data_IF_909267349258
#
_entry.id   IF_909267349258
#
_cell.length_a   1.000
_cell.length_b   1.000
_cell.length_c   1.000
_cell.angle_alpha   90.00
_cell.angle_beta   90.00
_cell.angle_gamma   90.00
#
_symmetry.space_group_name_H-M   'P 1'
#
loop_
_entity.id
_entity.type
_entity.pdbx_description
1 polymer ?
#
# COMPACT_ATOMS: atom_id res chain seq x y z
N UNK A 1 -26.99 3.10 -24.57
CA UNK A 1 -26.48 3.22 -22.97
C UNK A 1 -25.97 1.67 -22.79
N UNK A 2 -24.63 1.77 -22.66
CA UNK A 2 -24.10 0.42 -22.49
C UNK A 2 -22.66 0.86 -21.36
N UNK A 3 -23.04 0.43 -20.25
CA UNK A 3 -22.79 0.55 -19.00
C UNK A 3 -21.67 -0.97 -19.35
N UNK A 4 -20.38 -0.48 -19.43
CA UNK A 4 -19.56 -1.53 -19.11
C UNK A 4 -19.13 -2.14 -17.73
N UNK A 5 -18.70 -3.25 -17.68
CA UNK A 5 -18.48 -4.36 -16.48
C UNK A 5 -17.72 -3.30 -15.78
N UNK A 6 -17.79 -2.66 -14.85
CA UNK A 6 -16.76 -2.92 -13.64
C UNK A 6 -16.66 -4.31 -12.76
N UNK A 7 -15.56 -4.61 -12.88
CA UNK A 7 -15.05 -5.88 -12.52
C UNK A 7 -14.52 -5.19 -11.06
N UNK A 8 -15.65 -5.16 -10.20
CA UNK A 8 -15.16 -5.28 -8.87
C UNK A 8 -14.62 -5.93 -8.21
N UNK A 9 -13.47 -6.44 -8.22
CA UNK A 9 -13.10 -7.58 -7.45
C UNK A 9 -13.75 -7.78 -6.44
N UNK A 10 -14.19 -8.73 -6.52
CA UNK A 10 -15.01 -9.53 -5.45
C UNK A 10 -14.00 -10.39 -3.85
N UNK A 11 -14.00 -9.47 -3.41
CA UNK A 11 -13.51 -10.19 -2.10
C UNK A 11 -14.31 -11.48 -1.51
N UNK A 12 -14.07 -12.35 -2.33
CA UNK A 12 -14.95 -13.86 -2.15
C UNK A 12 -14.24 -14.83 -1.11
N UNK A 13 -14.63 -14.20 -0.35
CA UNK A 13 -14.68 -14.61 0.65
C UNK A 13 -15.82 -15.40 1.86
N UNK A 14 -15.95 -16.71 1.84
CA UNK A 14 -17.14 -17.44 1.66
C UNK A 14 -17.47 -17.18 3.28
N UNK A 15 -18.54 -17.62 4.13
CA UNK A 15 -19.12 -17.60 4.76
C UNK A 15 -18.04 -18.97 5.99
N UNK A 16 -17.90 -19.40 5.47
CA UNK A 16 -16.96 -20.88 5.36
C UNK A 16 -15.70 -21.09 5.81
N UNK A 17 -14.91 -20.20 4.43
CA UNK A 17 -13.87 -19.30 4.63
C UNK A 17 -13.68 -18.83 6.20
N UNK A 18 -14.42 -17.66 6.64
CA UNK A 18 -14.49 -17.00 7.48
C UNK A 18 -14.54 -18.34 8.86
N UNK A 19 -15.52 -18.99 9.01
CA UNK A 19 -15.28 -19.81 10.33
C UNK A 19 -13.93 -21.04 9.81
N UNK A 20 -13.45 -21.31 8.77
CA UNK A 20 -12.51 -21.74 8.68
C UNK A 20 -11.49 -20.78 9.36
N UNK A 21 -11.38 -19.59 9.14
CA UNK A 21 -10.21 -18.68 9.49
C UNK A 21 -10.54 -18.55 11.49
N UNK A 22 -11.47 -18.43 11.82
CA UNK A 22 -12.09 -18.21 13.16
C UNK A 22 -11.22 -19.77 13.87
N UNK A 23 -11.50 -20.72 13.16
CA UNK A 23 -10.78 -22.44 13.72
C UNK A 23 -9.28 -22.31 13.94
N UNK A 24 -9.21 -21.97 12.73
CA UNK A 24 -7.33 -22.28 12.61
C UNK A 24 -6.38 -21.42 12.64
N UNK A 25 -7.35 -19.96 12.99
CA UNK A 25 -6.27 -18.78 13.21
C UNK A 25 -5.87 -17.91 12.20
N UNK A 26 -4.73 -16.78 12.73
CA UNK A 26 -4.70 -15.93 11.64
C UNK A 26 -3.69 -15.97 10.63
N UNK A 27 -3.48 -16.34 9.90
CA UNK A 27 -1.82 -16.59 9.13
C UNK A 27 -0.85 -14.99 9.59
N UNK A 28 0.32 -15.60 9.91
CA UNK A 28 0.92 -14.23 10.76
C UNK A 28 2.24 -14.40 9.74
N UNK A 29 2.96 -13.01 9.87
CA UNK A 29 4.00 -13.06 9.10
C UNK A 29 5.26 -13.02 9.87
N UNK A 30 6.36 -13.83 9.57
CA UNK A 30 7.66 -13.65 10.57
C UNK A 30 8.79 -12.52 10.29
N UNK A 31 8.97 -11.83 10.87
CA UNK A 31 9.49 -10.06 10.98
C UNK A 31 10.82 -10.07 11.07
N UNK A 32 11.68 -11.43 11.54
CA UNK A 32 13.40 -11.26 11.57
C UNK A 32 14.06 -12.04 10.26
N UNK A 33 12.99 -12.76 9.42
CA UNK A 33 12.95 -13.40 8.18
C UNK A 33 12.34 -13.49 6.77
N UNK A 34 11.51 -11.97 6.84
CA UNK A 34 11.05 -11.48 5.41
C UNK A 34 12.39 -10.65 4.61
N UNK A 35 13.66 -10.39 5.06
CA UNK A 35 14.15 -9.75 4.33
C UNK A 35 15.15 -11.02 3.88
N UNK A 36 14.95 -12.34 4.30
CA UNK A 36 15.88 -13.35 3.74
C UNK A 36 15.78 -14.05 2.48
N UNK A 37 14.37 -14.59 2.50
CA UNK A 37 14.06 -16.14 2.23
C UNK A 37 12.92 -15.74 0.73
N UNK A 38 13.22 -16.13 -0.41
CA UNK A 38 12.03 -16.56 -1.51
C UNK A 38 11.35 -17.73 -0.74
N UNK A 39 10.89 -17.06 -0.02
CA UNK A 39 10.01 -18.42 0.76
C UNK A 39 8.48 -17.40 1.89
N UNK A 40 7.20 -18.11 1.48
CA UNK A 40 6.01 -17.10 1.88
C UNK A 40 6.66 -17.52 3.69
N UNK A 41 6.81 -16.33 4.47
CA UNK A 41 7.27 -15.96 5.33
C UNK A 41 5.92 -16.19 6.90
N UNK A 42 5.35 -17.39 6.74
CA UNK A 42 4.11 -17.63 7.73
C UNK A 42 4.43 -18.34 9.19
N UNK A 43 4.18 -16.83 9.61
CA UNK A 43 4.83 -17.59 11.15
C UNK A 43 2.86 -17.91 12.02
N UNK A 44 3.13 -18.66 12.99
CA UNK A 44 1.60 -19.08 13.75
C UNK A 44 0.71 -18.51 14.32
N UNK A 45 -0.36 -18.20 14.36
CA UNK A 45 -1.21 -17.48 14.75
C UNK A 45 -1.31 -17.12 15.96
N UNK A 46 -1.67 -15.90 16.13
CA UNK A 46 -2.01 -15.56 17.71
C UNK A 46 -2.58 -16.08 18.56
N UNK A 47 -1.92 -16.73 18.99
CA UNK A 47 -2.16 -17.70 19.97
C UNK A 47 -2.80 -17.34 21.45
N UNK A 48 -2.86 -15.93 21.67
CA UNK A 48 -3.31 -15.21 22.36
C UNK A 48 -4.66 -14.62 22.95
N UNK A 49 -5.41 -15.33 22.40
CA UNK A 49 -6.81 -14.78 21.98
C UNK A 49 -7.41 -14.33 23.51
N UNK A 50 -8.41 -13.39 23.60
CA UNK A 50 -9.14 -13.32 25.00
C UNK A 50 -10.13 -13.96 24.75
N UNK A 51 -9.64 -14.87 26.17
CA UNK A 51 -10.63 -15.76 26.77
C UNK A 51 -11.96 -15.03 27.32
N UNK A 52 -12.67 -13.71 27.69
CA UNK A 52 -13.42 -12.90 28.25
C UNK A 52 -14.50 -12.62 27.15
N UNK A 53 -15.50 -12.62 27.71
CA UNK A 53 -16.77 -12.58 26.58
C UNK A 53 -16.44 -11.59 25.48
N UNK A 54 -15.69 -10.38 25.99
CA UNK A 54 -15.27 -9.57 24.68
C UNK A 54 -13.57 -8.11 24.96
N UNK A 55 -12.82 -7.90 24.74
CA UNK A 55 -11.63 -7.82 24.79
C UNK A 55 -10.12 -7.95 24.05
N UNK A 56 -9.59 -6.95 24.30
CA UNK A 56 -8.52 -7.26 23.33
C UNK A 56 -7.39 -8.35 24.06
N UNK A 57 -6.64 -8.99 23.02
CA UNK A 57 -5.89 -9.43 23.36
C UNK A 57 -4.36 -9.21 23.99
N UNK A 58 -3.88 -9.83 24.70
CA UNK A 58 -3.12 -9.84 25.84
C UNK A 58 -1.33 -8.81 24.86
N UNK A 59 -1.34 -9.44 23.75
CA UNK A 59 -0.47 -8.37 23.07
C UNK A 59 -1.16 -6.98 22.45
N UNK A 60 -2.31 -6.92 22.17
CA UNK A 60 -2.91 -5.92 22.10
C UNK A 60 -2.55 -5.05 23.26
N UNK A 61 -2.70 -5.40 24.22
CA UNK A 61 -2.31 -4.44 25.97
C UNK A 61 -1.08 -4.12 26.12
N UNK A 62 -0.53 -5.07 25.60
CA UNK A 62 1.15 -4.58 25.99
C UNK A 62 1.79 -3.64 24.90
N UNK A 63 1.13 -3.53 23.33
CA UNK A 63 1.59 -2.20 22.84
C UNK A 63 0.37 -0.85 22.83
N UNK A 64 -0.50 -1.19 23.80
CA UNK A 64 -1.64 0.20 23.80
C UNK A 64 -0.59 1.37 24.50
N UNK A 65 0.08 1.25 25.46
CA UNK A 65 0.71 2.50 26.08
C UNK A 65 1.38 3.21 25.13
N UNK A 66 1.70 2.78 23.80
CA UNK A 66 2.29 3.24 23.05
C UNK A 66 1.48 3.57 21.52
N UNK A 67 0.98 4.45 21.29
CA UNK A 67 0.05 4.86 20.17
C UNK A 67 0.62 4.38 18.20
N UNK A 68 2.15 4.25 18.34
CA UNK A 68 2.25 4.01 17.25
C UNK A 68 3.03 2.94 17.32
N UNK A 69 2.95 1.89 18.32
CA UNK A 69 3.49 0.72 18.80
C UNK A 69 2.05 0.05 18.56
N UNK A 70 0.53 0.23 18.96
CA UNK A 70 -0.99 0.35 18.31
C UNK A 70 -1.11 0.39 16.91
N UNK A 71 -0.50 1.16 16.11
CA UNK A 71 -0.50 1.12 14.59
C UNK A 71 -0.04 0.24 13.89
N UNK A 72 1.35 -0.01 14.62
CA UNK A 72 2.08 -0.99 14.35
C UNK A 72 1.68 -2.58 14.13
N UNK A 73 0.76 -2.79 15.35
CA UNK A 73 0.38 -3.57 15.66
C UNK A 73 -1.05 -4.30 15.17
N UNK A 74 -1.47 -3.40 14.48
CA UNK A 74 -2.72 -3.62 13.24
C UNK A 74 -1.94 -3.87 12.23
N UNK A 75 -1.19 -2.64 11.74
CA UNK A 75 -0.84 -2.99 10.44
C UNK A 75 0.49 -3.76 9.81
N UNK A 76 0.38 -4.76 9.91
CA UNK A 76 1.70 -5.91 9.58
C UNK A 76 2.88 -5.44 8.68
N UNK A 77 3.79 -5.26 9.04
CA UNK A 77 5.37 -5.66 7.82
C UNK A 77 4.87 -5.61 6.70
N UNK A 78 4.31 -7.00 6.67
CA UNK A 78 4.33 -7.46 5.16
C UNK A 78 3.23 -6.73 4.02
N UNK A 79 2.02 -5.66 5.00
CA UNK A 79 1.16 -4.93 4.16
C UNK A 79 1.94 -3.35 3.21
N UNK A 80 3.05 -3.17 4.04
CA UNK A 80 3.78 -2.83 4.21
C UNK A 80 4.93 -2.67 2.97
N UNK A 81 5.63 -4.16 2.55
CA UNK A 81 6.49 -4.85 1.86
C UNK A 81 5.65 -4.62 0.34
N UNK A 82 4.35 -5.12 0.58
CA UNK A 82 3.93 -5.70 -0.79
C UNK A 82 3.17 -4.63 -1.08
N UNK A 83 2.84 -3.23 -0.83
CA UNK A 83 2.54 -2.12 -0.99
C UNK A 83 3.41 -1.50 -1.83
N UNK A 84 4.87 -1.48 -0.63
CA UNK A 84 5.87 -0.87 -2.00
C UNK A 84 6.09 -1.39 -3.45
N UNK A 85 6.04 -2.77 -3.12
CA UNK A 85 6.26 -3.46 -4.51
C UNK A 85 5.36 -3.45 -5.38
N UNK A 86 4.35 -3.46 -5.56
CA UNK A 86 3.03 -3.00 -6.07
C UNK A 86 2.95 -1.59 -6.58
N UNK A 87 3.07 -0.87 -5.48
CA UNK A 87 3.28 0.73 -5.92
C UNK A 87 4.61 0.66 -7.04
N UNK A 88 5.82 0.16 -6.84
CA UNK A 88 6.55 0.65 -7.82
C UNK A 88 6.65 -0.29 -9.01
N UNK A 89 5.97 -1.48 -8.84
CA UNK A 89 5.54 -2.50 -10.53
C UNK A 89 4.47 -1.13 -11.22
N UNK A 90 3.35 -1.10 -10.27
CA UNK A 90 2.55 -0.03 -11.16
C UNK A 90 2.52 1.43 -11.98
N UNK A 91 3.97 1.72 -10.85
CA UNK A 91 4.84 2.89 -11.24
C UNK A 91 5.72 2.98 -12.50
N UNK A 92 6.35 1.53 -12.55
CA UNK A 92 6.97 1.20 -13.88
C UNK A 92 6.39 0.66 -15.09
N UNK A 93 5.08 -0.27 -14.92
CA UNK A 93 3.98 -0.03 -15.83
C UNK A 93 3.45 1.39 -16.55
N UNK A 94 3.39 1.92 -15.89
CA UNK A 94 2.75 3.49 -16.25
C UNK A 94 3.79 4.96 -16.57
N UNK A 95 4.99 4.28 -16.67
CA UNK A 95 5.43 5.38 -17.03
C UNK A 95 5.20 6.00 -18.78
N UNK A 96 5.09 5.62 -19.46
CA UNK A 96 4.68 5.30 -20.94
C UNK A 96 3.47 6.64 -20.60
N UNK A 97 2.74 5.95 -19.80
CA UNK A 97 1.32 6.49 -19.40
C UNK A 97 1.62 8.04 -19.24
N UNK A 98 2.18 8.32 -18.07
CA UNK A 98 2.60 9.16 -17.54
C UNK A 98 3.28 10.04 -18.29
N UNK A 99 4.26 9.76 -18.86
CA UNK A 99 4.96 10.68 -19.71
C UNK A 99 4.24 11.64 -21.01
N UNK A 100 3.16 10.92 -21.43
CA UNK A 100 2.20 11.02 -22.10
C UNK A 100 1.23 12.18 -22.10
N UNK A 101 0.55 11.70 -20.99
CA UNK A 101 0.25 12.71 -20.11
C UNK A 101 0.66 14.08 -19.54
N UNK A 102 2.02 14.10 -18.99
CA UNK A 102 2.81 15.10 -18.66
C UNK A 102 3.14 15.73 -19.76
N UNK A 103 3.62 15.33 -20.97
CA UNK A 103 3.87 15.73 -22.28
C UNK A 103 2.36 16.84 -22.68
N UNK A 104 1.48 16.07 -22.55
CA UNK A 104 0.13 16.82 -23.22
C UNK A 104 0.03 18.25 -22.72
N UNK A 105 0.03 17.75 -20.94
CA UNK A 105 -0.24 19.13 -20.32
C UNK A 105 0.81 20.06 -20.20
N UNK A 106 2.09 20.32 -20.78
CA UNK A 106 3.44 21.16 -21.29
C UNK A 106 2.97 21.86 -22.45
N UNK A 107 2.20 20.93 -23.58
CA UNK A 107 2.13 21.27 -24.77
C UNK A 107 0.48 22.44 -24.35
N UNK A 108 -0.07 22.19 -23.95
CA UNK A 108 -1.42 22.76 -23.63
C UNK A 108 -0.88 24.34 -23.22
N UNK A 109 0.31 24.23 -21.94
CA UNK A 109 0.91 25.62 -21.38
C UNK A 109 1.97 26.60 -22.89
N UNK A 110 2.06 25.59 -23.24
CA UNK A 110 3.07 26.01 -24.58
C UNK A 110 1.99 27.08 -25.16
N UNK A 111 1.09 26.34 -25.50
CA UNK A 111 0.01 27.18 -26.35
C UNK A 111 -0.59 28.43 -25.75
N UNK A 112 -0.20 28.20 -24.18
CA UNK A 112 -0.55 29.63 -23.57
C UNK A 112 0.60 30.46 -23.88
N UNK A 113 1.79 29.91 -23.47
CA UNK A 113 2.91 30.73 -23.41
C UNK A 113 4.08 29.82 -24.33
N UNK A 114 4.03 30.57 -25.92
CA UNK A 114 4.50 30.18 -26.65
C UNK A 114 6.08 30.08 -26.39
N UNK A 115 7.46 30.92 -25.23
CA UNK A 115 8.07 30.84 -24.66
C UNK A 115 8.90 29.40 -24.34
N UNK A 116 7.84 28.76 -24.06
CA UNK A 116 7.92 27.27 -22.93
C UNK A 116 8.34 26.54 -24.31
N UNK A 117 9.45 26.03 -23.64
CA UNK A 117 10.11 24.68 -24.52
C UNK A 117 9.58 23.19 -23.98
N UNK A 118 8.79 22.61 -24.88
CA UNK A 118 8.47 20.85 -24.27
C UNK A 118 9.06 20.18 -24.78
N UNK A 119 9.74 19.39 -23.68
CA UNK A 119 10.98 18.21 -23.75
C UNK A 119 10.47 16.95 -24.94
N UNK A 120 10.93 16.29 -25.05
CA UNK A 120 10.79 15.01 -25.95
C UNK A 120 10.24 14.07 -25.23
N UNK A 121 9.00 12.99 -25.70
CA UNK A 121 8.39 12.22 -24.80
C UNK A 121 9.99 11.24 -24.23
N UNK A 122 10.83 10.92 -25.09
CA UNK A 122 11.99 9.80 -24.30
C UNK A 122 13.02 10.88 -23.22
N UNK A 123 13.09 11.74 -23.65
CA UNK A 123 13.87 12.47 -22.11
C UNK A 123 12.47 12.27 -20.96
N UNK A 124 11.26 12.86 -21.22
CA UNK A 124 10.27 12.84 -20.18
C UNK A 124 10.40 11.65 -19.49
N UNK A 125 10.22 10.04 -20.07
CA UNK A 125 10.45 9.02 -20.15
C UNK A 125 11.73 8.71 -19.19
N UNK A 126 12.57 9.18 -19.68
CA UNK A 126 14.04 8.32 -19.18
C UNK A 126 14.35 9.81 -17.60
N UNK A 127 14.09 10.75 -17.87
CA UNK A 127 13.15 11.32 -16.28
C UNK A 127 12.68 10.43 -15.51
N UNK A 128 11.46 10.06 -15.60
CA UNK A 128 10.55 9.32 -14.81
C UNK A 128 11.79 7.95 -14.50
N UNK A 129 12.20 7.79 -15.29
CA UNK A 129 12.90 6.25 -14.85
C UNK A 129 14.00 6.38 -13.61
N UNK A 130 14.61 7.81 -13.50
CA UNK A 130 16.18 8.32 -12.88
C UNK A 130 15.10 8.35 -11.28
N UNK A 131 13.73 8.04 -11.12
CA UNK A 131 13.39 7.72 -9.84
C UNK A 131 13.41 6.84 -9.33
N UNK A 132 13.94 6.75 -8.16
CA UNK A 132 14.61 5.43 -7.17
C UNK A 132 13.13 4.15 -6.69
N UNK A 133 13.60 3.32 -6.44
CA UNK A 133 12.18 2.36 -6.03
C UNK A 133 11.77 3.04 -4.97
N UNK A 134 10.35 2.64 -4.47
CA UNK A 134 10.01 3.10 -3.38
C UNK A 134 9.95 2.10 -2.56
N UNK A 135 9.94 2.70 -0.77
CA UNK A 135 10.88 2.13 0.04
C UNK A 135 9.43 1.74 1.06
N UNK A 136 9.56 0.91 1.99
CA UNK A 136 8.38 0.97 2.98
C UNK A 136 8.16 2.32 3.74
N UNK A 137 9.36 2.54 4.38
CA UNK A 137 8.62 3.26 4.86
C UNK A 137 8.36 5.35 4.23
N UNK A 138 8.26 5.13 3.05
CA UNK A 138 7.65 6.29 2.35
C UNK A 138 6.17 5.82 2.36
N UNK A 139 5.90 4.93 2.23
CA UNK A 139 4.28 4.14 2.63
C UNK A 139 3.94 4.97 3.78
N UNK A 140 4.47 4.45 4.81
CA UNK A 140 4.34 5.16 6.21
C UNK A 140 4.21 6.48 6.37
N UNK A 141 5.09 7.31 5.61
CA UNK A 141 4.63 8.66 5.63
C UNK A 141 3.73 9.41 4.51
N UNK A 142 3.56 8.21 3.69
CA UNK A 142 2.38 8.79 3.03
C UNK A 142 0.53 8.90 4.15
N UNK A 143 0.79 7.43 4.43
CA UNK A 143 -0.05 7.14 5.46
C UNK A 143 0.04 8.01 6.36
N UNK A 144 0.94 8.17 7.11
CA UNK A 144 0.82 9.45 8.45
C UNK A 144 0.72 10.78 7.68
N UNK A 145 0.41 11.42 6.74
CA UNK A 145 0.10 12.66 6.20
C UNK A 145 -1.74 12.45 5.93
N UNK A 146 -1.98 10.97 5.20
CA UNK A 146 -3.83 10.93 5.38
C UNK A 146 -4.16 11.32 6.56
N UNK A 147 -3.62 10.13 7.59
CA UNK A 147 -3.91 10.79 8.88
C UNK A 147 -4.42 12.18 9.59
N UNK A 148 -2.98 12.71 9.44
CA UNK A 148 -3.01 14.28 9.77
C UNK A 148 -4.05 15.22 8.57
N UNK A 149 -4.13 14.89 7.56
CA UNK A 149 -5.34 15.86 6.96
C UNK A 149 -6.61 15.19 7.49
N UNK A 150 -6.65 14.31 8.23
CA UNK A 150 -7.59 13.44 8.37
C UNK A 150 -8.20 14.17 9.55
N UNK A 151 -7.06 14.56 10.60
CA UNK A 151 -7.24 14.44 11.94
C UNK A 151 -7.53 16.57 11.67
N UNK A 152 -6.85 16.92 10.70
CA UNK A 152 -7.06 18.61 10.63
C UNK A 152 -7.20 19.02 8.95
N UNK A 153 -8.44 18.74 8.87
CA UNK A 153 -9.05 19.12 7.49
C UNK A 153 -8.99 20.55 7.46
N UNK A 154 -8.15 20.64 6.07
CA UNK A 154 -7.85 21.82 5.51
C UNK A 154 -8.96 22.70 4.59
#
# INVERSE_FOLDING_TARGET
MNEEDLDTGMFDMTDDDLRSIAETGWVVYDEEQSGKAHGNPQLDAANDYYDGQCGPTRSAVANADYPLGMFFYVLLKEVWIRTTEETDRYRRQNISAMASSRREKLLARQAKDPRMSVPNLKDIEADLNKFKPIQAHDIVHIVALLFARAMAPV
#
